data_IF_328556738679
#
_entry.id   IF_328556738679
#
_cell.length_a   1.000
_cell.length_b   1.000
_cell.length_c   1.000
_cell.angle_alpha   90.00
_cell.angle_beta   90.00
_cell.angle_gamma   90.00
#
_symmetry.space_group_name_H-M   'P 1'
#
loop_
_entity.id
_entity.type
_entity.pdbx_description
1 polymer ?
#
# COMPACT_ATOMS: atom_id res chain seq x y z
N UNK A 1 -0.17 2.20 -22.27
CA UNK A 1 -0.43 1.93 -20.87
C UNK A 1 1.03 2.50 -19.99
N UNK A 2 1.19 3.09 -19.02
CA UNK A 2 1.90 3.51 -18.11
C UNK A 2 2.90 2.72 -17.96
N UNK A 3 4.16 2.72 -17.63
CA UNK A 3 5.09 1.45 -17.51
C UNK A 3 5.94 1.91 -16.00
N UNK A 4 6.24 0.85 -15.68
CA UNK A 4 7.05 1.17 -14.29
C UNK A 4 7.78 1.93 -13.85
N UNK A 5 8.50 2.46 -15.24
CA UNK A 5 9.40 3.24 -15.28
C UNK A 5 8.61 4.76 -15.20
N UNK A 6 7.88 4.95 -15.54
CA UNK A 6 7.22 6.07 -16.04
C UNK A 6 6.18 6.51 -14.52
N UNK A 7 5.55 5.43 -14.22
CA UNK A 7 4.69 5.83 -12.55
C UNK A 7 6.04 6.17 -11.81
N UNK A 8 7.12 5.50 -11.72
CA UNK A 8 8.59 5.98 -10.99
C UNK A 8 8.30 7.35 -11.16
N UNK A 9 8.77 7.74 -12.76
CA UNK A 9 8.64 8.69 -12.33
C UNK A 9 7.71 10.30 -11.75
N UNK A 10 6.43 9.78 -12.35
CA UNK A 10 5.21 10.00 -11.89
C UNK A 10 5.13 10.62 -10.33
N UNK A 11 5.36 9.30 -9.40
CA UNK A 11 5.60 9.52 -8.25
C UNK A 11 6.64 10.33 -7.39
N UNK A 12 7.98 10.65 -8.37
CA UNK A 12 8.86 11.42 -8.07
C UNK A 12 8.61 12.77 -8.01
N UNK A 13 7.94 12.58 -9.21
CA UNK A 13 7.44 14.61 -9.58
C UNK A 13 6.39 15.02 -8.33
N UNK A 14 5.46 14.07 -7.98
CA UNK A 14 4.32 14.81 -6.83
C UNK A 14 5.07 14.52 -5.68
N UNK A 15 5.85 13.58 -4.97
CA UNK A 15 5.83 13.16 -3.59
C UNK A 15 7.26 13.84 -3.84
N UNK A 16 7.96 14.73 -2.69
CA UNK A 16 9.07 14.38 -2.43
C UNK A 16 9.67 13.78 -0.75
N UNK A 17 8.38 14.07 -0.20
CA UNK A 17 8.82 13.41 1.36
C UNK A 17 9.83 12.02 1.15
N UNK A 18 10.68 11.81 1.31
CA UNK A 18 11.70 9.95 1.43
C UNK A 18 10.61 8.84 1.83
N UNK A 19 9.46 9.70 3.64
CA UNK A 19 8.92 8.65 3.60
C UNK A 19 8.08 8.23 3.36
N UNK A 20 7.39 8.87 2.49
CA UNK A 20 6.13 8.81 1.62
C UNK A 20 6.43 8.25 0.70
N UNK A 21 7.66 8.35 -0.55
CA UNK A 21 7.92 7.24 -1.27
C UNK A 21 8.81 6.09 -0.89
N UNK A 22 9.31 5.81 0.34
CA UNK A 22 9.44 4.98 0.58
C UNK A 22 8.05 3.85 1.27
N UNK A 23 7.04 4.84 1.25
CA UNK A 23 5.45 3.63 2.15
C UNK A 23 5.56 3.57 0.40
N UNK A 24 5.32 4.28 -0.28
CA UNK A 24 4.39 4.03 -1.78
C UNK A 24 5.20 2.57 -2.14
N UNK A 25 6.71 2.45 -2.27
CA UNK A 25 7.50 1.78 -2.76
C UNK A 25 7.64 0.17 -1.93
N UNK A 26 6.98 0.31 -0.97
CA UNK A 26 6.81 -1.15 -0.29
C UNK A 26 5.38 -1.75 -0.32
N UNK A 27 4.32 -0.46 -0.47
CA UNK A 27 3.35 -1.24 -0.78
C UNK A 27 3.24 -1.65 -2.12
N UNK A 28 4.06 -0.89 -3.27
CA UNK A 28 4.42 -1.41 -4.77
C UNK A 28 4.56 -3.07 -4.73
N UNK A 29 5.94 -3.07 -3.72
CA UNK A 29 6.23 -4.28 -3.58
C UNK A 29 5.71 -5.51 -3.01
N UNK A 30 4.86 -4.93 -2.19
CA UNK A 30 3.67 -5.97 -1.35
C UNK A 30 2.84 -6.45 -2.85
N UNK A 31 2.10 -5.27 -3.78
CA UNK A 31 1.01 -5.83 -4.57
C UNK A 31 2.04 -6.74 -5.83
N UNK A 32 3.43 -6.29 -6.19
CA UNK A 32 3.91 -7.15 -7.36
C UNK A 32 3.89 -8.72 -6.55
N UNK A 33 4.73 -8.48 -5.29
CA UNK A 33 4.19 -10.10 -5.05
C UNK A 33 3.18 -11.11 -4.82
N UNK A 34 2.45 -10.28 -4.09
CA UNK A 34 0.90 -10.37 -3.86
C UNK A 34 0.50 -11.02 -6.17
N UNK A 35 0.80 -10.50 -7.11
CA UNK A 35 0.17 -10.32 -8.35
C UNK A 35 0.63 -11.79 -8.86
N UNK A 36 2.20 -11.93 -8.83
CA UNK A 36 2.66 -12.84 -8.86
C UNK A 36 2.77 -14.55 -8.21
N UNK A 37 2.16 -14.16 -6.82
CA UNK A 37 1.60 -15.51 -6.11
C UNK A 37 0.20 -16.01 -6.77
N UNK A 38 -0.58 -14.77 -6.86
CA UNK A 38 -1.84 -15.03 -7.31
C UNK A 38 -2.04 -15.23 -9.24
N UNK A 39 -0.93 -15.42 -9.71
CA UNK A 39 -1.03 -15.20 -11.31
C UNK A 39 -1.60 -13.87 -11.91
N UNK A 40 -1.89 -13.16 -11.11
CA UNK A 40 -2.15 -11.99 -11.82
C UNK A 40 -1.47 -11.10 -12.68
N UNK A 41 -1.56 -9.70 -13.21
CA UNK A 41 -0.75 -8.87 -13.70
C UNK A 41 0.04 -8.01 -12.88
N UNK A 42 1.40 -8.17 -12.41
CA UNK A 42 2.20 -8.01 -11.89
C UNK A 42 3.06 -5.97 -11.61
N UNK A 43 2.86 -6.17 -12.89
CA UNK A 43 3.08 -4.36 -13.50
C UNK A 43 1.84 -3.66 -13.11
N UNK A 44 0.38 -3.72 -13.18
CA UNK A 44 -0.73 -3.01 -12.92
C UNK A 44 -0.93 -3.07 -11.65
N UNK A 45 -0.82 -4.43 -10.79
CA UNK A 45 -0.64 -4.27 -9.14
C UNK A 45 0.71 -3.54 -8.77
N UNK A 46 1.83 -3.64 -9.28
CA UNK A 46 2.82 -2.54 -8.96
C UNK A 46 2.56 -1.03 -8.84
N UNK A 47 2.16 -0.74 -10.04
CA UNK A 47 1.91 0.67 -10.35
C UNK A 47 0.65 1.43 -9.35
N UNK A 48 -0.40 0.17 -9.47
CA UNK A 48 -1.12 0.35 -8.20
C UNK A 48 -0.48 0.91 -7.00
N UNK A 49 0.07 0.01 -6.14
CA UNK A 49 0.65 0.20 -5.09
C UNK A 49 1.64 1.85 -4.94
N UNK A 50 2.66 1.84 -6.20
CA UNK A 50 3.16 2.75 -6.18
C UNK A 50 2.45 4.11 -5.99
N UNK A 51 1.76 4.28 -7.26
CA UNK A 51 0.45 5.38 -7.25
C UNK A 51 -0.60 6.08 -6.27
N UNK A 52 -0.78 5.28 -5.35
CA UNK A 52 -2.03 5.08 -4.15
C UNK A 52 -2.01 6.36 -3.19
N UNK A 53 -1.20 6.93 -2.77
CA UNK A 53 -0.64 7.97 -2.34
C UNK A 53 -0.29 9.08 -2.99
N UNK A 54 -0.18 9.32 -4.43
CA UNK A 54 0.40 10.09 -5.38
C UNK A 54 0.06 11.65 -4.93
N UNK A 55 -1.34 12.36 -4.43
CA UNK A 55 -1.48 13.41 -4.45
C UNK A 55 -1.69 13.48 -2.97
N UNK A 56 -1.32 12.92 -1.90
CA UNK A 56 -0.95 12.77 -0.55
C UNK A 56 -0.55 14.13 -0.06
N UNK A 57 0.88 14.25 -0.57
CA UNK A 57 1.43 15.15 0.26
C UNK A 57 1.34 16.70 -0.82
N UNK A 58 0.45 16.90 -1.40
CA UNK A 58 0.38 18.41 -2.29
C UNK A 58 -0.95 18.57 -1.60
N UNK A 59 -2.00 17.27 -1.90
CA UNK A 59 -3.51 17.99 -1.82
C UNK A 59 -4.13 16.70 -0.73
N UNK A 60 -3.61 16.80 0.69
CA UNK A 60 -3.71 15.95 1.46
C UNK A 60 -5.71 15.68 1.80
N UNK A 61 -6.49 17.04 1.17
CA UNK A 61 -7.96 17.05 1.78
C UNK A 61 -8.75 16.46 0.83
N UNK A 62 -8.05 16.91 -0.68
CA UNK A 62 -8.64 16.11 -1.88
C UNK A 62 -8.33 14.52 -1.93
N UNK A 63 -7.06 14.29 -1.32
CA UNK A 63 -6.39 12.53 -1.23
C UNK A 63 -8.06 11.72 -1.24
N UNK A 64 -7.61 10.55 -2.10
CA UNK A 64 -7.34 10.24 -3.91
C UNK A 64 -7.81 11.25 -4.61
N UNK A 65 -8.58 11.58 -4.33
CA UNK A 65 -9.60 12.24 -5.58
C UNK A 65 -9.09 13.23 -6.54
N UNK A 66 -8.27 14.04 -5.83
CA UNK A 66 -7.02 14.27 -6.77
C UNK A 66 -6.09 13.67 -7.87
N UNK A 67 -5.79 12.96 -7.56
CA UNK A 67 -4.97 11.53 -8.45
C UNK A 67 -5.69 11.31 -9.34
N UNK A 68 -6.98 10.83 -9.16
CA UNK A 68 -7.58 10.07 -9.81
C UNK A 68 -8.76 10.59 -10.83
N UNK A 69 -8.53 11.77 -10.40
CA UNK A 69 -9.66 12.62 -11.26
C UNK A 69 -8.89 13.48 -12.45
N UNK A 70 -7.70 13.76 -11.80
CA UNK A 70 -7.08 15.21 -12.66
C UNK A 70 -5.66 14.57 -13.12
N UNK A 71 -4.81 13.88 -12.07
CA UNK A 71 -3.33 13.45 -12.71
C UNK A 71 -3.62 12.29 -13.19
N UNK A 72 -4.04 10.72 -12.69
CA UNK A 72 -3.70 9.74 -13.53
C UNK A 72 -4.73 9.48 -14.38
N UNK A 73 -5.15 10.15 -15.00
CA UNK A 73 -6.12 10.00 -16.20
C UNK A 73 -5.04 10.88 -17.73
N UNK A 74 -4.45 11.51 -17.02
CA UNK A 74 -3.25 12.50 -17.77
C UNK A 74 -2.15 11.71 -17.80
N UNK A 75 -2.09 10.81 -17.64
CA UNK A 75 -0.16 10.22 -17.33
C UNK A 75 -0.79 8.41 -18.51
N UNK A 76 -1.70 8.54 -18.84
CA UNK A 76 -1.77 6.74 -19.35
C UNK A 76 -1.98 5.75 -18.21
N UNK A 77 -2.88 6.27 -16.97
CA UNK A 77 -2.71 4.56 -16.26
C UNK A 77 -4.19 4.06 -17.10
N UNK A 78 -4.37 3.12 -16.61
CA UNK A 78 -5.50 2.31 -16.89
C UNK A 78 -6.60 2.44 -15.98
N UNK A 79 -7.72 2.48 -16.43
CA UNK A 79 -8.73 2.44 -15.70
C UNK A 79 -9.36 1.61 -14.62
N UNK A 80 -8.67 0.13 -14.43
CA UNK A 80 -8.45 -0.66 -13.11
C UNK A 80 -7.72 0.06 -12.74
N UNK A 81 -6.22 0.03 -12.78
CA UNK A 81 -5.49 1.09 -11.79
C UNK A 81 -6.04 2.25 -10.84
N UNK A 82 -6.69 3.23 -11.50
CA UNK A 82 -7.39 4.15 -11.21
C UNK A 82 -8.20 3.89 -10.16
N UNK A 83 -9.67 2.63 -10.68
CA UNK A 83 -10.17 2.22 -9.44
C UNK A 83 -10.01 1.36 -8.43
N UNK A 84 -8.73 1.22 -8.44
CA UNK A 84 -7.99 0.03 -7.52
C UNK A 84 -7.35 1.21 -6.30
N UNK A 85 -7.28 2.73 -7.19
CA UNK A 85 -6.26 3.72 -6.58
C UNK A 85 -7.72 4.31 -5.93
N UNK A 86 -9.07 4.05 -6.34
CA UNK A 86 -10.37 4.71 -5.56
C UNK A 86 -10.62 4.33 -4.73
N UNK A 87 -10.76 2.73 -4.57
CA UNK A 87 -10.98 2.13 -3.34
C UNK A 87 -10.08 2.17 -2.78
N UNK A 88 -9.10 2.12 -2.37
CA UNK A 88 -8.10 1.76 -1.17
C UNK A 88 -8.56 2.93 0.00
N UNK A 89 -9.21 4.12 -0.37
CA UNK A 89 -9.88 4.53 0.81
C UNK A 89 -11.07 5.25 0.59
N UNK A 90 -12.18 3.88 1.41
CA UNK A 90 -13.35 3.95 1.01
C UNK A 90 -13.88 5.22 1.80
N UNK A 91 -13.86 5.67 2.67
CA UNK A 91 -14.14 6.20 3.71
C UNK A 91 -14.13 8.22 3.33
N UNK A 92 -13.24 8.48 1.82
CA UNK A 92 -13.01 9.36 0.89
C UNK A 92 -13.82 9.16 0.14
N UNK A 93 -13.80 8.01 -0.76
CA UNK A 93 -14.22 8.02 -1.70
C UNK A 93 -15.63 7.53 -1.99
N UNK A 94 -16.47 6.72 -1.08
CA UNK A 94 -17.36 6.32 -0.91
C UNK A 94 -17.34 4.87 -2.00
N UNK A 95 -16.58 4.44 -2.73
CA UNK A 95 -16.20 3.39 -3.46
C UNK A 95 -15.34 2.12 -2.43
N UNK A 96 -15.95 1.00 -2.36
CA UNK A 96 -15.73 0.15 -1.29
C UNK A 96 -14.41 -0.90 -2.52
N UNK A 97 -13.60 -1.67 -1.70
CA UNK A 97 -12.70 -2.69 -2.73
C UNK A 97 -13.89 -3.97 -3.01
N UNK A 98 -13.76 -3.87 -4.11
CA UNK A 98 -14.72 -5.24 -4.45
C UNK A 98 -13.96 -6.61 -5.64
N UNK A 99 -12.99 -5.11 -6.56
CA UNK A 99 -12.07 -6.67 -7.18
C UNK A 99 -11.02 -7.18 -6.82
N UNK A 100 -10.01 -8.05 -6.92
CA UNK A 100 -9.20 -8.69 -6.33
C UNK A 100 -7.77 -7.68 -5.95
N UNK A 101 -7.66 -6.78 -7.09
CA UNK A 101 -6.71 -5.25 -6.91
C UNK A 101 -7.18 -5.08 -5.96
N UNK A 102 -8.26 -4.32 -5.73
CA UNK A 102 -8.23 -3.19 -4.93
C UNK A 102 -8.39 -3.57 -3.82
N UNK A 103 -8.61 -5.03 -2.98
CA UNK A 103 -8.80 -5.53 -1.91
C UNK A 103 -7.63 -5.86 -1.29
N UNK A 104 -6.69 -6.08 -2.70
CA UNK A 104 -5.19 -6.13 -2.13
C UNK A 104 -4.76 -5.13 -1.42
N UNK A 105 -4.99 -3.78 -2.47
CA UNK A 105 -4.20 -2.84 -2.80
C UNK A 105 -4.77 -2.18 -1.04
N UNK A 106 -5.90 -2.10 -0.28
CA UNK A 106 -6.37 -1.53 0.71
C UNK A 106 -5.64 -3.02 1.76
N UNK A 107 -5.55 -3.98 1.70
CA UNK A 107 -4.77 -4.58 2.82
C UNK A 107 -3.59 -4.57 2.70
N UNK A 108 -2.83 -3.89 1.43
CA UNK A 108 -1.33 -3.72 1.77
C UNK A 108 -0.96 -2.85 2.32
N UNK A 109 -1.71 -1.37 2.40
CA UNK A 109 -1.31 0.01 2.44
C UNK A 109 -1.20 0.37 4.07
N UNK A 110 -2.01 0.35 4.94
CA UNK A 110 -1.56 0.93 6.81
C UNK A 110 -0.53 -0.27 6.65
N UNK A 111 -0.95 -1.62 6.65
CA UNK A 111 -0.27 -2.92 7.83
C UNK A 111 1.40 -2.20 6.54
N UNK A 112 1.75 -2.21 5.16
CA UNK A 112 3.30 -1.70 5.09
C UNK A 112 3.29 -0.52 5.66
N UNK A 113 3.05 0.13 6.21
CA UNK A 113 3.01 1.85 7.29
C UNK A 113 3.77 0.98 8.24
N UNK A 114 2.67 0.04 8.94
CA UNK A 114 2.81 -0.39 10.08
C UNK A 114 4.13 -1.19 10.16
N UNK A 115 4.32 -1.38 8.98
CA UNK A 115 5.48 -2.68 9.38
C UNK A 115 6.73 -1.80 8.97
N UNK A 116 6.83 -1.23 8.58
CA UNK A 116 7.77 0.00 8.45
C UNK A 116 8.40 0.88 9.48
N UNK A 117 7.23 1.14 10.37
CA UNK A 117 7.36 1.56 11.86
C UNK A 117 8.11 0.68 12.62
N UNK A 118 7.82 -0.59 12.61
CA UNK A 118 8.47 -1.69 13.76
C UNK A 118 9.77 -1.65 12.77
N UNK A 119 9.86 -1.63 11.42
CA UNK A 119 11.28 -1.83 11.34
C UNK A 119 12.46 -0.95 11.52
N UNK A 120 11.92 0.48 11.46
CA UNK A 120 12.54 1.36 12.01
C UNK A 120 12.65 1.13 13.43
N UNK A 121 12.47 0.60 14.71
CA UNK A 121 12.91 0.63 15.54
C UNK A 121 13.46 -0.48 16.36
N UNK A 122 13.93 -1.05 14.70
CA UNK A 122 14.63 -2.84 15.11
C UNK A 122 16.15 -2.79 14.35
N UNK A 123 17.35 -2.76 15.35
CA UNK A 123 18.82 -2.69 14.11
C UNK A 123 19.22 -3.50 13.37
N UNK A 124 17.56 -4.64 13.29
CA UNK A 124 18.08 -5.60 12.09
C UNK A 124 17.16 -5.22 11.13
N UNK A 125 16.40 -4.28 11.31
CA UNK A 125 14.75 -3.88 10.41
C UNK A 125 13.97 -5.22 10.31
N UNK A 126 14.01 -5.80 8.91
CA UNK A 126 12.92 -6.95 9.11
C UNK A 126 13.98 -8.51 8.90
N UNK A 127 15.37 -8.53 8.39
CA UNK A 127 15.71 -9.72 9.06
C UNK A 127 15.80 -9.85 10.78
N UNK A 128 14.91 -11.33 10.77
CA UNK A 128 14.46 -11.96 11.68
C UNK A 128 13.30 -11.39 12.33
N UNK A 129 12.68 -10.30 11.77
CA UNK A 129 11.30 -9.76 12.34
C UNK A 129 10.32 -11.27 11.97
N UNK A 130 9.63 -11.61 13.47
CA UNK A 130 8.39 -12.05 13.17
C UNK A 130 6.88 -11.85 13.77
N UNK A 131 6.06 -12.80 13.71
CA UNK A 131 4.55 -12.38 13.75
C UNK A 131 5.12 -11.34 14.96
N UNK A 132 5.06 -12.40 15.92
CA UNK A 132 5.09 -12.32 17.57
C UNK A 132 5.80 -10.98 17.93
N UNK A 133 6.49 -10.28 17.18
CA UNK A 133 7.25 -9.18 17.16
C UNK A 133 6.16 -7.99 17.08
N UNK A 134 5.73 -8.19 15.52
CA UNK A 134 4.74 -6.89 14.87
C UNK A 134 3.26 -7.17 15.70
N UNK A 135 2.67 -8.33 16.02
CA UNK A 135 1.31 -8.64 17.14
C UNK A 135 1.67 -7.72 18.27
N UNK A 136 2.74 -7.53 19.33
CA UNK A 136 3.01 -6.58 20.06
C UNK A 136 3.32 -5.35 20.35
N UNK A 137 3.83 -5.18 18.71
CA UNK A 137 3.81 -3.87 18.34
C UNK A 137 1.85 -3.07 17.89
N UNK A 138 1.43 -3.79 17.58
CA UNK A 138 -0.09 -3.75 16.57
C UNK A 138 -0.97 -3.39 18.10
N UNK A 139 -0.89 -4.09 18.79
CA UNK A 139 -1.71 -4.05 20.72
C UNK A 139 -1.39 -2.89 21.50
N UNK A 140 -0.23 -1.97 20.81
CA UNK A 140 0.65 -0.63 21.65
C UNK A 140 0.22 0.37 21.12
N UNK A 141 -1.34 0.87 21.44
CA UNK A 141 -2.11 1.95 20.61
C UNK A 141 -1.24 3.23 20.37
N UNK A 142 -0.17 3.34 21.24
CA UNK A 142 0.77 4.74 21.33
C UNK A 142 1.96 4.04 19.73
N UNK A 143 2.25 3.16 20.03
CA UNK A 143 2.96 3.03 18.79
C UNK A 143 2.57 2.97 17.46
N UNK A 144 3.23 3.73 16.31
CA UNK A 144 2.76 4.31 15.56
C UNK A 144 1.25 4.27 15.24
N UNK A 145 0.61 5.58 16.06
CA UNK A 145 -0.39 5.45 16.91
C UNK A 145 -1.48 6.08 15.18
N UNK A 146 -1.03 6.74 14.35
CA UNK A 146 -1.78 7.17 12.94
C UNK A 146 -2.28 6.24 12.08
N UNK A 147 -1.57 4.82 12.20
CA UNK A 147 -1.94 3.98 11.52
C UNK A 147 -3.33 3.56 12.16
N UNK A 148 -4.02 2.98 11.30
CA UNK A 148 -5.96 2.17 11.69
C UNK A 148 -5.13 0.67 11.62
N UNK A 149 -5.36 0.40 13.32
CA UNK A 149 -5.66 -0.65 12.92
C UNK A 149 -6.80 -1.65 12.39
N UNK A 150 -8.07 -1.35 12.62
CA UNK A 150 -8.87 -1.58 11.99
C UNK A 150 -9.20 -1.84 10.48
N UNK A 151 -8.54 -0.58 9.51
CA UNK A 151 -8.19 -1.07 8.37
C UNK A 151 -7.16 -2.29 8.09
N UNK A 152 -6.04 -2.50 9.06
CA UNK A 152 -5.66 -3.52 8.91
C UNK A 152 -6.19 -4.66 9.11
N UNK A 153 -7.10 -4.88 10.00
CA UNK A 153 -7.84 -6.34 10.18
C UNK A 153 -8.60 -6.50 9.77
N UNK A 154 -9.52 -5.53 8.80
CA UNK A 154 -10.48 -5.44 7.61
C UNK A 154 -9.60 -5.66 6.12
N UNK A 155 -8.19 -5.23 6.18
CA UNK A 155 -7.61 -5.58 5.02
C UNK A 155 -7.53 -7.26 4.82
N UNK A 156 -6.90 -7.62 5.88
CA UNK A 156 -7.08 -9.01 6.03
C UNK A 156 -7.89 -10.29 5.68
N UNK A 157 -9.63 -9.40 6.31
CA UNK A 157 -10.38 -10.21 6.16
C UNK A 157 -10.80 -10.20 4.48
N UNK A 158 -10.64 -8.76 3.71
CA UNK A 158 -11.03 -8.69 2.86
C UNK A 158 -10.41 -9.50 1.59
N UNK A 159 -9.07 -9.99 2.04
CA UNK A 159 -8.08 -11.39 1.12
C UNK A 159 -8.18 -12.45 1.56
N UNK A 160 -9.40 -12.49 2.30
CA UNK A 160 -9.53 -14.17 2.97
C UNK A 160 -8.25 -14.75 3.76
N UNK A 161 -7.44 -13.94 4.66
CA UNK A 161 -6.06 -13.99 5.33
C UNK A 161 -6.31 -14.28 6.54
N UNK A 162 -5.68 -14.93 7.58
CA UNK A 162 -5.23 -14.49 8.82
C UNK A 162 -4.13 -13.74 8.56
N UNK A 163 -4.78 -12.67 9.66
CA UNK A 163 -3.41 -11.12 9.94
C UNK A 163 -2.28 -11.85 9.83
N UNK A 164 -1.95 -13.05 10.74
CA UNK A 164 -0.41 -13.33 10.79
C UNK A 164 0.18 -14.18 9.63
N UNK A 165 -0.73 -14.76 8.84
CA UNK A 165 -0.24 -15.24 7.40
C UNK A 165 0.40 -13.77 6.33
N UNK A 166 -1.01 -12.70 6.42
CA UNK A 166 -0.82 -12.00 5.57
C UNK A 166 0.38 -11.51 5.59
N UNK A 167 1.28 -10.85 7.73
CA UNK A 167 1.94 -10.26 7.74
C UNK A 167 3.14 -10.80 7.76
N UNK A 168 3.37 -12.16 7.97
CA UNK A 168 4.63 -13.41 7.69
C UNK A 168 4.87 -13.25 6.01
N UNK A 169 4.04 -13.12 4.94
CA UNK A 169 3.86 -12.95 3.75
C UNK A 169 4.96 -11.53 3.14
N UNK A 170 4.61 -10.72 4.06
CA UNK A 170 4.83 -9.03 3.76
C UNK A 170 6.54 -9.39 4.25
N UNK A 171 6.93 -9.51 5.52
CA UNK A 171 8.26 -9.55 5.99
C UNK A 171 8.52 -10.78 5.41
N UNK A 172 8.66 -11.64 4.59
CA UNK A 172 9.10 -12.24 3.86
C UNK A 172 9.81 -11.52 2.56
N UNK A 173 8.51 -10.57 2.01
CA UNK A 173 9.07 -9.75 0.82
C UNK A 173 9.59 -8.69 0.83
N UNK A 174 9.93 -8.36 2.14
CA UNK A 174 11.02 -7.03 2.26
C UNK A 174 12.12 -7.35 3.16
N UNK A 175 12.75 -8.76 3.53
CA UNK A 175 13.80 -9.42 4.04
C UNK A 175 14.40 -9.71 2.75
N UNK A 176 14.19 -9.78 1.62
CA UNK A 176 15.03 -10.16 0.06
C UNK A 176 15.40 -8.45 -0.05
#
# INVERSE_FOLDING_TARGET
MVSRQDAQQLMEKFIESPSLRRHCQMVAQAMDAYANNLNQDADSWYIAGLLHDLDWEQFPDEHPNKAVNDILPQADVSAEIIAAITAHAPDRTGQQPDTQIERYLFACDEICGFLDAVAKVRPAKFTGMKWSSVNKKLKNKSFAANVSRDDIEQGAQLIDKPLSEHVGFLIEVFTR
#
